data_IF_040295573071
#
_entry.id   IF_040295573071
#
_cell.length_a   1.000
_cell.length_b   1.000
_cell.length_c   1.000
_cell.angle_alpha   90.00
_cell.angle_beta   90.00
_cell.angle_gamma   90.00
#
_symmetry.space_group_name_H-M   'P 1'
#
loop_
_entity.id
_entity.type
_entity.pdbx_description
1 polymer ?
#
# COMPACT_ATOMS: atom_id res chain seq x y z
N UNK A 1 -3.98 10.56 14.29
CA UNK A 1 -3.16 10.69 12.22
C UNK A 1 -3.77 11.47 11.79
N UNK A 2 -5.23 11.82 11.39
CA UNK A 2 -6.26 12.15 10.24
C UNK A 2 -5.48 13.56 10.54
N UNK A 3 -5.62 14.34 11.61
CA UNK A 3 -5.14 16.02 11.80
C UNK A 3 -3.66 16.46 11.76
N UNK A 4 -2.61 15.34 11.78
CA UNK A 4 -1.16 15.55 11.87
C UNK A 4 -0.16 15.17 10.55
N UNK A 5 -0.85 14.12 9.24
CA UNK A 5 -0.93 13.79 8.12
C UNK A 5 -1.50 14.03 7.61
N UNK A 6 -1.00 14.09 5.93
CA UNK A 6 -1.95 14.52 5.17
C UNK A 6 -1.50 13.19 3.98
N UNK A 7 -2.01 12.55 3.54
CA UNK A 7 -1.80 11.07 3.01
C UNK A 7 -1.23 11.26 1.28
N UNK A 8 -0.59 10.51 0.90
CA UNK A 8 0.09 11.22 -0.03
C UNK A 8 -1.11 9.96 -1.17
N UNK A 9 -0.63 10.36 -2.50
CA UNK A 9 -1.96 9.84 -3.55
C UNK A 9 -2.07 7.96 -3.47
N UNK A 10 -1.17 7.67 -3.21
CA UNK A 10 -0.79 6.03 -3.29
C UNK A 10 -0.79 5.85 -1.73
N UNK A 11 -1.65 4.96 -1.88
CA UNK A 11 -2.40 3.82 -0.55
C UNK A 11 -2.50 2.56 -0.32
N UNK A 12 -2.04 2.14 0.39
CA UNK A 12 -1.98 0.38 0.67
C UNK A 12 -2.60 -0.33 1.69
N UNK A 13 -3.73 -0.85 1.56
CA UNK A 13 -4.32 -2.14 2.00
C UNK A 13 -3.88 -3.35 2.25
N UNK A 14 -4.04 -3.74 3.64
CA UNK A 14 -3.38 -5.09 4.13
C UNK A 14 -3.52 -5.56 5.46
N UNK A 15 -3.31 -6.95 5.42
CA UNK A 15 -3.40 -7.61 6.72
C UNK A 15 -2.40 -7.92 7.23
N UNK A 16 -2.25 -7.74 8.95
CA UNK A 16 -1.23 -8.30 9.98
C UNK A 16 -2.01 -8.89 10.61
N UNK A 17 -0.89 -10.03 11.44
CA UNK A 17 -1.12 -10.66 12.09
C UNK A 17 -0.29 -10.03 13.61
N UNK A 18 -1.29 -9.62 14.25
CA UNK A 18 -0.45 -10.06 15.93
C UNK A 18 -0.72 -11.15 16.50
N UNK A 19 0.69 -11.56 17.56
CA UNK A 19 0.97 -13.13 18.01
C UNK A 19 -0.09 -13.51 19.00
N UNK A 20 -1.42 -13.54 18.42
CA UNK A 20 -2.73 -14.01 18.91
C UNK A 20 -3.58 -14.17 18.04
N UNK A 21 -4.37 -15.29 18.72
CA UNK A 21 -5.79 -15.55 17.84
C UNK A 21 -6.45 -14.04 17.18
N UNK A 22 -6.49 -13.16 16.41
CA UNK A 22 -6.86 -12.74 15.67
C UNK A 22 -6.00 -11.48 14.50
N UNK A 23 -6.48 -11.08 13.54
CA UNK A 23 -6.02 -10.40 12.15
C UNK A 23 -6.51 -8.49 13.01
N UNK A 24 -5.60 -8.16 12.33
CA UNK A 24 -5.50 -6.43 12.55
C UNK A 24 -5.37 -6.06 10.65
N UNK A 25 -6.25 -5.45 10.43
CA UNK A 25 -6.25 -4.89 8.96
C UNK A 25 -6.00 -3.55 8.82
N UNK A 26 -4.97 -2.57 7.74
CA UNK A 26 -4.06 -1.58 8.10
C UNK A 26 -4.29 -1.00 6.84
N UNK A 27 -4.91 0.36 6.56
CA UNK A 27 -4.47 1.49 5.97
C UNK A 27 -3.44 2.49 5.76
N UNK A 28 -2.31 2.30 4.80
CA UNK A 28 -0.81 2.62 5.27
C UNK A 28 -1.02 3.88 4.14
N UNK A 29 -0.01 4.90 4.15
CA UNK A 29 0.84 5.89 2.97
C UNK A 29 1.78 4.53 2.71
N UNK A 30 1.96 4.40 0.93
CA UNK A 30 3.01 3.63 0.27
C UNK A 30 3.82 4.20 0.39
N UNK A 31 4.33 5.57 0.51
CA UNK A 31 5.48 6.10 0.37
C UNK A 31 6.29 6.31 1.62
N UNK A 32 5.41 6.40 2.75
CA UNK A 32 5.85 6.83 4.41
C UNK A 32 5.99 5.47 4.67
N UNK A 33 5.37 4.14 4.89
CA UNK A 33 5.06 3.39 5.17
C UNK A 33 4.29 3.58 6.63
N UNK A 34 3.91 5.03 6.68
CA UNK A 34 3.27 5.30 7.74
C UNK A 34 1.59 4.64 7.68
N UNK A 35 1.37 3.88 8.87
CA UNK A 35 -0.03 3.29 9.15
C UNK A 35 -0.76 4.45 9.66
N UNK A 36 -2.21 4.95 9.35
CA UNK A 36 -3.06 5.83 8.97
C UNK A 36 -3.85 5.13 9.58
N UNK A 37 -5.17 4.23 9.23
CA UNK A 37 -5.96 3.71 9.87
C UNK A 37 -5.73 2.07 10.29
N UNK A 38 -6.70 1.62 11.40
CA UNK A 38 -6.56 -0.27 11.55
C UNK A 38 -7.83 -0.46 11.78
N UNK A 39 -8.27 -1.38 10.96
CA UNK A 39 -9.78 -2.36 11.47
C UNK A 39 -8.89 -3.45 12.04
N UNK A 40 -9.76 -3.63 13.80
CA UNK A 40 -9.28 -5.30 13.81
C UNK A 40 -10.65 -5.86 13.41
N UNK A 41 -9.95 -6.77 13.19
CA UNK A 41 -10.67 -8.03 12.65
C UNK A 41 -11.04 -9.19 14.22
N UNK A 42 -12.30 -9.16 14.66
CA UNK A 42 -12.28 -10.27 15.92
C UNK A 42 -13.05 -11.77 15.30
N UNK A 43 -13.15 -11.78 14.16
CA UNK A 43 -14.29 -13.12 13.54
C UNK A 43 -15.60 -12.60 13.53
N UNK A 44 -16.39 -13.68 13.27
CA UNK A 44 -17.85 -13.46 12.85
C UNK A 44 -18.70 -12.41 13.50
N UNK A 45 -19.43 -11.84 12.75
CA UNK A 45 -20.22 -10.74 13.21
C UNK A 45 -19.46 -9.46 13.25
N UNK A 46 -17.70 -9.42 13.24
CA UNK A 46 -17.21 -7.86 12.86
C UNK A 46 -17.45 -7.64 11.39
N UNK A 47 -17.77 -6.38 10.92
CA UNK A 47 -17.90 -5.87 9.86
C UNK A 47 -19.26 -6.30 8.61
N UNK A 48 -20.27 -6.60 9.27
CA UNK A 48 -21.68 -7.32 8.69
C UNK A 48 -22.26 -6.00 8.12
N UNK A 49 -22.13 -6.21 6.71
CA UNK A 49 -23.37 -4.85 5.54
C UNK A 49 -24.00 -6.16 4.86
N UNK A 50 -25.62 -5.73 4.86
CA UNK A 50 -26.36 -6.31 4.38
C UNK A 50 -26.27 -6.58 2.70
N UNK A 51 -25.55 -5.23 2.38
CA UNK A 51 -25.18 -4.98 0.90
C UNK A 51 -23.83 -5.24 0.01
N UNK A 52 -22.51 -5.31 0.99
CA UNK A 52 -21.71 -5.18 1.24
C UNK A 52 -21.02 -6.95 1.55
N UNK A 53 -20.31 -7.35 0.66
CA UNK A 53 -19.07 -8.20 1.03
C UNK A 53 -18.45 -8.12 2.46
N UNK A 54 -17.76 -8.97 3.28
CA UNK A 54 -16.92 -8.48 4.58
C UNK A 54 -15.68 -7.30 3.95
N UNK A 55 -14.70 -8.27 2.20
CA UNK A 55 -14.09 -7.62 1.85
C UNK A 55 -14.36 -5.93 1.67
N UNK A 56 -15.79 -6.02 1.05
CA UNK A 56 -15.54 -4.34 0.57
C UNK A 56 -15.70 -3.37 2.02
N UNK A 57 -16.74 -4.35 2.91
CA UNK A 57 -16.71 -3.63 3.97
C UNK A 57 -15.11 -2.80 4.60
N UNK A 58 -14.45 -4.13 4.77
CA UNK A 58 -12.68 -3.33 5.01
C UNK A 58 -13.05 -2.39 4.27
N UNK A 59 -12.61 -2.52 3.38
CA UNK A 59 -12.09 -1.42 2.09
C UNK A 59 -13.02 0.01 2.16
N UNK A 60 -14.10 -0.26 2.67
CA UNK A 60 -15.46 1.27 2.39
C UNK A 60 -14.53 1.57 3.93
N UNK A 61 -14.75 0.90 5.15
CA UNK A 61 -14.36 1.36 6.10
C UNK A 61 -13.10 2.11 6.21
N UNK A 62 -11.87 1.38 5.93
CA UNK A 62 -10.45 1.64 6.16
C UNK A 62 -10.16 3.40 5.24
N UNK A 63 -11.11 3.40 3.64
CA UNK A 63 -11.28 4.66 2.72
C UNK A 63 -12.12 5.80 3.51
N UNK A 64 -12.80 5.55 4.29
CA UNK A 64 -13.95 6.47 5.11
C UNK A 64 -13.38 7.77 4.71
N UNK A 65 -13.79 8.76 4.56
CA UNK A 65 -13.47 10.58 4.75
C UNK A 65 -12.25 10.51 3.45
N UNK A 66 -11.62 9.75 2.79
CA UNK A 66 -10.43 9.30 1.80
C UNK A 66 -11.26 9.68 0.18
N UNK A 67 -12.45 8.97 0.18
CA UNK A 67 -12.91 9.28 -1.55
C UNK A 67 -13.10 10.45 -1.95
N UNK A 68 -13.10 10.39 -3.26
CA UNK A 68 -13.24 11.82 -3.67
C UNK A 68 -11.91 12.64 -4.06
N UNK A 69 -10.84 12.23 -4.00
CA UNK A 69 -9.77 12.37 -3.84
C UNK A 69 -8.44 12.27 -4.87
N UNK A 70 -8.73 11.36 -5.59
CA UNK A 70 -8.25 10.89 -6.55
C UNK A 70 -7.26 9.85 -6.11
N UNK A 71 -6.85 9.66 -4.76
CA UNK A 71 -5.97 8.58 -4.68
C UNK A 71 -5.94 6.98 -5.13
N UNK A 72 -5.00 6.55 -5.12
CA UNK A 72 -4.78 4.96 -5.89
C UNK A 72 -4.50 4.23 -4.91
N UNK A 73 -5.78 2.98 -4.62
CA UNK A 73 -5.52 2.05 -3.45
C UNK A 73 -4.64 0.74 -4.36
N UNK A 74 -3.52 0.32 -4.02
CA UNK A 74 -2.70 -1.17 -3.40
C UNK A 74 -3.21 -1.83 -2.48
N UNK A 75 -3.64 -3.29 -2.75
CA UNK A 75 -4.22 -4.23 -1.79
C UNK A 75 -3.76 -5.87 -2.62
N UNK A 76 -4.00 -6.83 -1.59
CA UNK A 76 -3.54 -8.16 -2.13
C UNK A 76 -5.24 -8.54 -2.84
N UNK A 77 -4.80 -10.00 -3.62
CA UNK A 77 -5.98 -10.46 -3.93
C UNK A 77 -7.05 -10.85 -3.13
N UNK A 78 -7.36 -10.86 -1.46
CA UNK A 78 -8.00 -11.08 -0.80
C UNK A 78 -8.98 -10.12 -0.87
N UNK A 79 -8.76 -8.86 -1.25
CA UNK A 79 -9.78 -7.48 -1.41
C UNK A 79 -10.28 -7.00 -2.16
N UNK A 80 -9.54 -7.86 -3.68
CA UNK A 80 -9.65 -7.34 -5.01
C UNK A 80 -11.04 -8.01 -5.94
N UNK A 81 -11.57 -7.20 -6.09
CA UNK A 81 -12.48 -7.92 -7.09
C UNK A 81 -13.54 -7.14 -8.16
N UNK A 82 -13.20 -7.52 -9.25
CA UNK A 82 -14.29 -6.75 -10.58
C UNK A 82 -15.10 -5.22 -9.70
N UNK A 83 -16.30 -6.39 -9.18
CA UNK A 83 -17.23 -5.45 -8.19
C UNK A 83 -16.91 -4.01 -7.61
N UNK A 84 -15.89 -4.59 -6.71
CA UNK A 84 -15.11 -3.26 -5.39
C UNK A 84 -14.41 -2.21 -6.46
N UNK A 85 -13.92 -2.81 -7.63
CA UNK A 85 -13.29 -1.72 -8.80
C UNK A 85 -14.18 -0.87 -9.24
N UNK A 86 -15.35 -1.05 -9.91
CA UNK A 86 -16.05 -0.34 -9.92
C UNK A 86 -16.39 0.86 -9.03
N UNK A 87 -16.83 0.10 -8.37
CA UNK A 87 -17.18 0.87 -7.13
C UNK A 87 -16.36 2.20 -6.44
N UNK A 88 -15.08 2.20 -6.10
CA UNK A 88 -14.09 2.72 -6.09
C UNK A 88 -13.89 3.72 -7.38
N UNK A 89 -13.95 3.46 -8.63
CA UNK A 89 -13.84 4.21 -9.61
C UNK A 89 -14.99 5.18 -9.51
N UNK A 90 -16.30 4.69 -9.34
CA UNK A 90 -17.34 5.62 -8.84
C UNK A 90 -17.29 6.73 -8.22
N UNK A 91 -16.32 6.03 -7.06
CA UNK A 91 -15.69 7.28 -6.19
C UNK A 91 -14.66 7.72 -6.25
N UNK A 92 -14.12 8.41 -7.35
CA UNK A 92 -12.82 8.80 -8.33
C UNK A 92 -11.97 7.97 -7.06
N UNK A 93 -11.71 6.80 -6.78
CA UNK A 93 -10.85 6.21 -6.06
C UNK A 93 -10.27 5.07 -7.31
N UNK A 94 -8.71 5.27 -7.28
CA UNK A 94 -8.15 4.18 -8.29
C UNK A 94 -8.11 2.78 -7.31
N UNK A 95 -7.87 2.00 -8.35
CA UNK A 95 -7.22 0.34 -7.69
C UNK A 95 -6.77 -0.39 -8.34
N UNK A 96 -5.51 -0.86 -7.10
CA UNK A 96 -4.61 -1.86 -8.53
C UNK A 96 -3.82 -3.32 -7.50
N UNK A 97 -3.89 -4.28 -8.26
CA UNK A 97 -3.55 -5.28 -7.62
C UNK A 97 -3.85 -6.67 -7.99
N UNK A 98 -3.01 -7.77 -7.03
CA UNK A 98 -3.64 -9.02 -7.58
C UNK A 98 -4.96 -9.45 -7.61
N UNK A 99 -5.19 -10.70 -8.13
CA UNK A 99 -6.86 -10.87 -8.48
C UNK A 99 -6.96 -12.14 -8.38
N UNK A 100 -8.14 -13.03 -7.63
CA UNK A 100 -8.06 -14.54 -7.50
C UNK A 100 -8.93 -15.03 -9.19
N UNK A 101 -8.46 -16.04 -9.55
CA UNK A 101 -9.10 -16.70 -10.94
C UNK A 101 -10.38 -16.87 -10.65
N UNK A 102 -10.99 -17.26 -9.30
CA UNK A 102 -12.24 -17.69 -8.60
C UNK A 102 -12.99 -16.47 -8.63
N UNK A 103 -13.01 -15.13 -8.45
CA UNK A 103 -13.93 -13.57 -8.04
C UNK A 103 -14.25 -14.22 -8.84
N UNK A 104 -16.17 -13.33 -8.48
CA UNK A 104 -17.03 -13.29 -9.45
C UNK A 104 -16.94 -11.96 -10.10
N UNK A 105 -16.92 -12.32 -11.50
CA UNK A 105 -17.52 -10.96 -13.06
C UNK A 105 -15.97 -11.11 -13.39
N UNK A 106 -15.16 -11.59 -12.95
CA UNK A 106 -13.82 -12.15 -13.71
C UNK A 106 -14.04 -12.34 -15.27
N UNK A 107 -13.59 -11.27 -15.91
CA UNK A 107 -13.54 -12.03 -17.30
C UNK A 107 -13.35 -13.35 -17.59
N UNK A 108 -14.04 -14.12 -18.31
CA UNK A 108 -14.06 -15.51 -19.11
C UNK A 108 -12.91 -15.89 -19.89
N UNK A 109 -13.11 -15.01 -20.70
CA UNK A 109 -11.81 -15.40 -21.50
C UNK A 109 -10.20 -14.99 -21.27
N UNK A 110 -10.33 -14.15 -20.30
CA UNK A 110 -9.05 -14.17 -19.53
C UNK A 110 -8.43 -15.50 -18.67
N UNK A 111 -9.67 -16.26 -17.92
CA UNK A 111 -8.99 -17.09 -17.00
C UNK A 111 -8.89 -18.71 -17.65
N UNK A 112 -9.50 -19.04 -18.96
CA UNK A 112 -9.55 -20.45 -19.67
C UNK A 112 -8.92 -20.30 -20.44
N UNK A 113 -8.12 -19.53 -20.94
CA UNK A 113 -6.67 -19.27 -21.80
C UNK A 113 -5.38 -19.53 -21.17
N UNK A 114 -5.07 -21.05 -22.22
CA UNK A 114 -3.76 -21.15 -21.58
C UNK A 114 -2.67 -20.68 -22.00
N UNK A 115 -1.15 -20.40 -21.05
CA UNK A 115 -0.41 -18.98 -21.64
C UNK A 115 0.60 -20.12 -21.74
N UNK A 116 1.67 -19.18 -22.54
CA UNK A 116 3.06 -19.70 -22.59
C UNK A 116 3.56 -18.83 -21.67
N UNK A 117 5.03 -18.82 -20.98
CA UNK A 117 5.38 -18.13 -20.13
C UNK A 117 6.02 -16.43 -21.43
N UNK A 118 5.64 -15.41 -20.37
CA UNK A 118 5.79 -14.31 -21.54
C UNK A 118 4.35 -14.08 -21.87
N UNK A 119 3.98 -14.75 -22.56
CA UNK A 119 2.27 -14.38 -22.99
C UNK A 119 1.47 -13.16 -22.24
N UNK A 120 0.87 -12.21 -22.43
CA UNK A 120 -0.27 -11.60 -21.47
C UNK A 120 -1.28 -12.02 -22.06
N UNK A 121 -2.49 -11.21 -21.54
CA UNK A 121 -3.81 -11.13 -21.86
C UNK A 121 -4.53 -9.83 -21.32
N UNK A 122 -4.94 -8.72 -22.35
CA UNK A 122 -6.13 -7.72 -20.93
C UNK A 122 -7.12 -7.99 -21.50
N UNK A 123 -7.97 -7.58 -20.63
CA UNK A 123 -9.15 -7.28 -21.12
C UNK A 123 -9.75 -5.82 -20.35
N UNK A 124 -10.25 -5.39 -20.60
CA UNK A 124 -10.96 -4.08 -20.17
C UNK A 124 -12.80 -4.29 -20.10
N UNK A 125 -13.17 -4.20 -19.09
CA UNK A 125 -14.62 -4.14 -18.70
C UNK A 125 -14.81 -2.62 -19.19
N UNK A 126 -16.21 -2.44 -19.28
CA UNK A 126 -17.29 -1.77 -20.33
C UNK A 126 -16.85 -0.40 -19.38
N UNK A 127 -16.53 -0.28 -18.07
CA UNK A 127 -16.10 0.68 -16.99
C UNK A 127 -14.89 1.52 -16.99
N UNK A 128 -13.87 0.75 -17.96
CA UNK A 128 -12.51 0.92 -18.33
C UNK A 128 -11.41 0.26 -17.00
N UNK A 129 -12.54 -0.68 -16.20
CA UNK A 129 -11.23 -1.74 -15.10
C UNK A 129 -10.67 -2.56 -15.97
N UNK A 130 -9.31 -2.86 -16.10
CA UNK A 130 -8.82 -3.18 -16.93
C UNK A 130 -7.83 -4.77 -15.73
N UNK A 131 -8.48 -5.66 -16.61
CA UNK A 131 -7.85 -7.31 -15.73
C UNK A 131 -7.02 -8.00 -16.99
N UNK A 132 -5.98 -8.08 -16.46
CA UNK A 132 -4.69 -9.13 -17.22
C UNK A 132 -4.54 -10.41 -16.82
N UNK A 133 -3.92 -11.25 -17.36
CA UNK A 133 -3.52 -12.27 -16.39
C UNK A 133 -2.09 -12.79 -17.63
N UNK A 134 -1.36 -12.65 -16.46
CA UNK A 134 0.82 -12.73 -17.32
C UNK A 134 1.25 -14.33 -16.29
N UNK A 135 2.13 -15.02 -17.81
CA UNK A 135 2.43 -16.05 -17.05
C UNK A 135 3.86 -16.11 -16.85
N UNK A 136 4.50 -16.19 -15.56
CA UNK A 136 5.99 -15.98 -15.41
C UNK A 136 6.33 -17.41 -14.81
N UNK A 137 6.26 -17.71 -13.32
CA UNK A 137 6.36 -19.73 -13.29
C UNK A 137 5.17 -19.94 -12.90
N UNK A 138 4.25 -19.25 -12.86
CA UNK A 138 2.89 -19.13 -11.99
C UNK A 138 2.06 -18.15 -12.97
N UNK A 139 0.62 -18.31 -13.66
CA UNK A 139 -0.13 -17.76 -13.88
C UNK A 139 -0.98 -16.69 -12.57
N UNK A 140 -0.49 -15.63 -13.28
CA UNK A 140 -0.40 -14.69 -11.97
C UNK A 140 -2.02 -13.34 -13.01
N UNK A 141 -2.81 -13.44 -12.07
CA UNK A 141 -4.04 -12.42 -12.39
C UNK A 141 -3.43 -10.91 -11.71
N UNK A 142 -4.23 -9.80 -12.05
CA UNK A 142 -4.03 -8.52 -12.09
C UNK A 142 -4.81 -7.34 -12.70
N UNK A 143 -5.43 -6.62 -11.18
CA UNK A 143 -6.42 -5.74 -11.96
C UNK A 143 -6.56 -4.77 -11.76
N UNK A 144 -6.54 -3.25 -12.33
CA UNK A 144 -5.99 -2.10 -12.34
C UNK A 144 -7.19 -1.27 -12.77
N UNK A 145 -7.57 0.04 -12.31
CA UNK A 145 -8.23 1.12 -12.77
C UNK A 145 -7.58 2.12 -13.05
N UNK A 146 -6.51 2.35 -12.78
CA UNK A 146 -5.37 3.60 -13.78
C UNK A 146 -4.56 3.08 -14.50
N UNK A 147 -3.87 1.81 -14.11
CA UNK A 147 -2.39 1.62 -15.13
C UNK A 147 -2.58 0.66 -16.18
N UNK A 148 -1.90 1.07 -17.11
CA UNK A 148 -1.91 0.02 -18.76
C UNK A 148 -1.47 -1.07 -18.18
N UNK A 149 -1.89 -2.34 -19.13
CA UNK A 149 -0.80 -3.51 -19.13
C UNK A 149 -0.13 -3.98 -19.91
N UNK A 150 0.40 -2.86 -20.63
CA UNK A 150 1.69 -2.94 -21.37
C UNK A 150 3.04 -4.04 -20.45
N UNK A 151 3.42 -4.20 -21.44
CA UNK A 151 4.61 -5.19 -21.00
C UNK A 151 6.12 -4.01 -20.80
N UNK A 152 6.41 -4.03 -19.83
CA UNK A 152 7.72 -3.62 -19.65
C UNK A 152 8.82 -4.21 -19.37
N UNK A 153 9.77 -3.70 -19.65
CA UNK A 153 11.61 -4.42 -19.51
C UNK A 153 11.76 -4.01 -18.41
N UNK A 154 12.14 -5.13 -17.52
CA UNK A 154 12.79 -4.34 -16.13
C UNK A 154 13.62 -5.04 -15.55
N UNK A 155 15.24 -4.74 -15.62
CA UNK A 155 16.06 -5.17 -14.71
C UNK A 155 16.48 -5.40 -13.72
N UNK A 156 16.43 -7.02 -13.06
CA UNK A 156 16.39 -7.51 -12.04
C UNK A 156 17.43 -7.47 -11.14
N UNK A 157 17.73 -7.65 -10.01
CA UNK A 157 19.21 -7.05 -9.01
C UNK A 157 20.35 -7.62 -9.40
N UNK A 158 20.07 -9.00 -9.97
CA UNK A 158 21.03 -10.16 -10.49
C UNK A 158 21.68 -9.48 -12.38
N UNK A 159 21.11 -8.48 -12.68
CA UNK A 159 21.01 -7.91 -14.19
C UNK A 159 20.25 -8.57 -15.25
N UNK A 160 19.12 -9.74 -14.82
CA UNK A 160 18.74 -10.38 -15.75
C UNK A 160 17.13 -9.29 -16.45
N UNK A 161 16.82 -9.33 -17.58
CA UNK A 161 16.07 -8.37 -17.86
C UNK A 161 14.65 -9.60 -17.98
N UNK A 162 13.67 -9.16 -17.54
CA UNK A 162 12.64 -9.73 -17.18
C UNK A 162 11.28 -8.32 -17.70
N UNK A 163 10.12 -9.34 -18.82
CA UNK A 163 9.14 -8.38 -19.71
C UNK A 163 8.09 -8.32 -18.23
N UNK A 164 7.54 -7.40 -17.85
CA UNK A 164 6.30 -7.80 -16.53
C UNK A 164 4.93 -6.72 -17.05
N UNK A 165 3.90 -6.93 -16.90
CA UNK A 165 3.02 -5.53 -16.93
C UNK A 165 3.27 -4.86 -16.35
N UNK A 166 2.64 -3.27 -16.56
CA UNK A 166 2.68 -2.13 -16.03
C UNK A 166 2.17 -1.74 -14.65
N UNK A 167 0.96 -2.56 -14.74
CA UNK A 167 -0.20 -2.76 -13.22
C UNK A 167 0.87 -3.62 -11.99
N UNK A 168 1.08 -4.92 -12.74
CA UNK A 168 2.27 -5.54 -11.39
C UNK A 168 3.59 -5.41 -11.19
N UNK A 169 3.78 -4.30 -11.97
CA UNK A 169 5.35 -3.44 -11.21
C UNK A 169 5.06 -2.31 -10.36
N UNK A 170 3.74 -1.68 -10.57
CA UNK A 170 3.65 -0.74 -9.73
C UNK A 170 2.40 -1.32 -8.20
N UNK A 171 1.89 -2.11 -8.28
CA UNK A 171 2.07 -2.78 -7.16
C UNK A 171 3.04 -3.73 -6.13
N UNK A 172 3.83 -4.07 -7.20
CA UNK A 172 4.84 -4.59 -6.13
C UNK A 172 5.84 -3.28 -5.52
N UNK A 173 5.57 -1.97 -6.67
CA UNK A 173 6.62 -0.96 -5.66
C UNK A 173 5.67 -0.83 -4.91
N UNK A 174 4.64 -0.50 -4.54
CA UNK A 174 3.65 0.17 -3.54
C UNK A 174 3.29 -0.53 -2.27
N UNK A 175 2.90 -2.40 -2.92
CA UNK A 175 3.20 -2.91 -1.62
C UNK A 175 4.18 -3.16 -0.51
N UNK A 176 5.38 -2.92 -1.54
CA UNK A 176 6.44 -3.80 -1.07
C UNK A 176 6.86 -2.51 0.17
N UNK A 177 6.51 -1.17 0.53
CA UNK A 177 5.96 -0.66 2.07
C UNK A 177 5.47 -1.17 2.84
N UNK A 178 4.56 -2.10 3.08
CA UNK A 178 4.27 -2.94 4.35
C UNK A 178 5.07 -3.60 4.51
N UNK A 179 6.00 -4.68 3.64
CA UNK A 179 6.59 -5.30 4.21
C UNK A 179 7.57 -4.68 5.16
N UNK A 180 7.98 -3.75 4.57
CA UNK A 180 9.11 -3.41 5.39
C UNK A 180 8.75 -2.75 6.52
N UNK A 181 7.73 -2.43 7.26
CA UNK A 181 7.10 -1.94 8.21
C UNK A 181 6.80 -3.38 9.21
N UNK A 182 6.18 -4.44 8.63
CA UNK A 182 6.38 -5.39 9.50
C UNK A 182 7.25 -6.20 9.58
N UNK A 183 8.32 -6.36 8.58
CA UNK A 183 9.56 -6.60 9.07
C UNK A 183 10.36 -5.79 10.20
N UNK A 184 10.11 -4.64 10.72
CA UNK A 184 10.46 -3.28 11.55
C UNK A 184 9.72 -3.75 12.35
N UNK A 185 8.87 -4.40 13.27
CA UNK A 185 8.03 -4.46 13.91
C UNK A 185 7.81 -5.92 14.59
N UNK A 186 8.60 -6.79 13.27
CA UNK A 186 8.98 -8.25 13.78
C UNK A 186 10.47 -8.12 14.64
N UNK A 187 11.30 -6.90 14.23
CA UNK A 187 12.85 -7.54 14.87
C UNK A 187 12.44 -7.33 16.05
N UNK A 188 11.43 -6.15 16.89
CA UNK A 188 11.77 -5.28 18.02
C UNK A 188 10.14 -6.22 18.59
N UNK A 189 10.01 -7.53 19.38
CA UNK A 189 8.98 -7.99 19.61
C UNK A 189 8.66 -7.61 21.14
N UNK A 190 7.39 -6.69 21.20
CA UNK A 190 7.55 -6.69 22.56
C UNK A 190 6.21 -7.42 23.16
N UNK A 191 5.80 -8.34 22.60
CA UNK A 191 4.83 -8.79 23.01
C UNK A 191 5.38 -10.43 23.49
N UNK A 192 5.06 -10.83 24.79
CA UNK A 192 5.26 -11.80 26.09
C UNK A 192 4.35 -13.17 26.03
N UNK A 193 4.93 -14.26 25.72
CA UNK A 193 3.81 -15.39 26.09
C UNK A 193 2.20 -15.18 26.79
N UNK A 194 2.80 -14.77 27.69
CA UNK A 194 2.10 -14.64 28.93
C UNK A 194 0.96 -13.70 29.48
N UNK A 195 1.40 -12.74 28.24
CA UNK A 195 0.10 -11.78 28.23
C UNK A 195 -1.20 -12.14 27.44
N UNK A 196 -2.49 -11.70 28.22
CA UNK A 196 -3.90 -11.57 28.01
C UNK A 196 -3.71 -11.33 26.58
N UNK A 197 -4.79 -11.15 25.66
CA UNK A 197 -4.54 -10.97 23.97
C UNK A 197 -4.59 -8.87 23.91
N UNK A 198 -5.88 -8.75 24.73
CA UNK A 198 -5.94 -6.76 24.23
C UNK A 198 -4.93 -6.55 25.07
N UNK A 199 -3.82 -7.28 25.88
CA UNK A 199 -2.67 -6.64 26.25
C UNK A 199 -1.30 -6.09 25.31
N UNK A 200 -1.74 -7.17 24.36
CA UNK A 200 -0.60 -7.92 22.95
C UNK A 200 -1.37 -6.94 21.96
N UNK A 201 -2.46 -6.91 21.65
CA UNK A 201 -2.95 -5.18 20.98
C UNK A 201 -2.75 -4.33 21.32
N UNK A 202 -2.62 -3.51 22.75
CA UNK A 202 -2.21 -2.40 22.96
C UNK A 202 -0.75 -1.98 23.04
N UNK A 203 0.00 -3.41 23.01
CA UNK A 203 1.41 -3.07 23.46
C UNK A 203 1.70 -2.94 21.51
N UNK A 204 1.43 -3.88 20.53
CA UNK A 204 1.07 -3.80 18.77
C UNK A 204 0.76 -2.06 18.73
N UNK A 205 -0.32 -1.42 19.10
CA UNK A 205 -0.78 -0.13 18.68
C UNK A 205 0.32 0.73 19.67
N UNK A 206 1.07 0.48 20.74
CA UNK A 206 2.33 1.30 21.04
C UNK A 206 3.43 1.58 19.45
N UNK A 207 4.00 0.48 19.40
CA UNK A 207 4.67 -0.04 18.78
C UNK A 207 4.63 0.00 17.30
N UNK A 208 3.00 0.57 16.55
CA UNK A 208 2.73 1.46 15.70
C UNK A 208 2.62 2.74 15.64
N UNK A 209 2.79 2.79 16.92
CA UNK A 209 2.80 4.79 17.58
C UNK A 209 4.16 5.28 17.25
N UNK A 210 5.12 3.93 18.00
CA UNK A 210 6.09 4.47 17.89
C UNK A 210 6.97 4.40 16.28
N UNK A 211 6.52 3.42 15.58
CA UNK A 211 7.36 3.44 14.46
C UNK A 211 6.72 4.54 13.41
N UNK A 212 5.60 5.05 13.92
CA UNK A 212 4.72 6.19 12.94
C UNK A 212 5.44 7.48 13.62
N UNK A 213 6.07 7.46 14.63
CA UNK A 213 6.75 8.60 15.07
C UNK A 213 8.20 8.65 14.41
N UNK A 214 8.94 7.54 14.76
CA UNK A 214 9.74 7.96 14.08
C UNK A 214 10.17 7.99 12.62
N UNK A 215 9.31 7.41 11.54
CA UNK A 215 9.13 7.69 10.14
C UNK A 215 8.88 9.13 9.94
N UNK A 216 7.79 9.42 10.99
CA UNK A 216 7.85 11.37 10.55
C UNK A 216 8.87 11.95 11.24
N UNK A 217 9.71 11.83 12.32
CA UNK A 217 10.60 12.19 12.63
C UNK A 217 12.16 12.42 11.68
N UNK A 218 12.09 11.24 10.71
CA UNK A 218 13.36 10.84 10.10
C UNK A 218 12.83 11.87 8.71
N UNK A 219 11.39 11.94 8.54
CA UNK A 219 10.79 12.81 7.10
C UNK A 219 10.91 14.41 7.52
N UNK A 220 10.72 14.79 8.69
CA UNK A 220 11.28 15.83 8.82
C UNK A 220 12.35 16.37 9.57
N UNK A 221 13.10 15.99 9.32
CA UNK A 221 14.94 16.30 9.88
C UNK A 221 15.49 17.24 8.70
N UNK A 222 15.90 18.29 9.51
CA UNK A 222 16.73 18.71 8.46
C UNK A 222 18.12 17.89 7.66
N UNK A 223 18.25 17.81 6.69
CA UNK A 223 19.25 17.06 5.81
C UNK A 223 20.81 17.53 6.72
N UNK A 224 20.78 18.85 6.56
CA UNK A 224 22.06 19.93 6.60
C UNK A 224 22.63 19.63 8.09
N UNK A 225 21.35 20.00 8.96
CA UNK A 225 21.60 20.27 10.46
C UNK A 225 22.38 18.45 11.16
N UNK A 226 21.33 17.97 10.42
CA UNK A 226 21.74 15.90 10.47
C UNK A 226 22.95 15.63 9.91
N UNK A 227 23.64 16.66 9.60
CA UNK A 227 24.84 16.32 8.85
C UNK A 227 26.00 16.64 9.90
N UNK A 228 25.64 17.95 10.52
CA UNK A 228 26.27 18.71 11.18
C UNK A 228 26.59 18.32 12.92
N UNK A 229 25.78 17.49 13.17
CA UNK A 229 25.23 16.31 13.96
C UNK A 229 24.64 17.72 14.92
N UNK A 230 23.35 18.48 14.40
CA UNK A 230 22.87 19.80 15.07
C UNK A 230 21.39 18.81 14.56
N UNK A 231 21.00 18.68 15.69
CA UNK A 231 18.85 18.52 15.73
C UNK A 231 18.47 19.58 15.53
N UNK A 232 17.68 19.58 14.02
CA UNK A 232 16.55 20.46 13.65
C UNK A 232 15.58 20.27 12.94
N UNK A 233 14.11 20.01 13.20
CA UNK A 233 13.28 19.45 12.85
C UNK A 233 12.32 20.55 11.75
N UNK A 234 11.78 20.29 10.44
CA UNK A 234 11.45 21.22 9.55
C UNK A 234 10.21 20.47 8.96
N UNK A 235 9.11 21.51 8.62
CA UNK A 235 8.21 21.40 8.04
C UNK A 235 8.10 21.63 6.14
N UNK A 236 9.30 21.98 5.66
CA UNK A 236 10.03 22.67 4.62
C UNK A 236 10.55 21.53 4.39
N UNK A 237 10.60 21.29 2.66
CA UNK A 237 11.17 20.32 2.37
C UNK A 237 11.31 21.16 0.43
N UNK A 238 12.51 20.67 -0.39
CA UNK A 238 12.91 21.10 -1.84
C UNK A 238 12.36 20.33 -2.62
N UNK A 239 11.22 20.45 -3.16
CA UNK A 239 10.32 20.00 -4.34
C UNK A 239 10.89 19.72 -5.02
N UNK A 240 12.58 20.80 -5.84
CA UNK A 240 13.37 20.20 -7.08
C UNK A 240 14.64 19.52 -6.53
N UNK A 241 14.49 19.04 -5.79
CA UNK A 241 15.57 17.92 -5.27
C UNK A 241 15.12 16.48 -5.33
N UNK A 242 15.78 15.95 -5.99
CA UNK A 242 15.19 14.03 -6.22
C UNK A 242 14.86 13.52 -4.90
N UNK A 243 15.05 13.60 -4.27
CA UNK A 243 14.67 13.05 -2.48
C UNK A 243 14.02 14.21 -1.54
N UNK A 244 13.42 14.96 -2.29
CA UNK A 244 12.51 15.71 -1.71
C UNK A 244 13.17 16.62 -0.31
N UNK A 245 14.39 16.50 -0.04
CA UNK A 245 14.98 16.85 1.46
C UNK A 245 14.45 17.62 2.45
N UNK A 246 14.20 17.43 3.64
CA UNK A 246 13.75 18.82 4.70
C UNK A 246 14.94 19.91 4.91
N UNK A 247 14.42 20.79 4.46
CA UNK A 247 15.52 22.65 5.63
C UNK A 247 15.08 22.62 6.35
N UNK A 248 15.82 23.61 7.05
CA UNK A 248 15.14 24.19 8.20
C UNK A 248 15.63 25.89 7.21
N UNK A 249 14.70 26.67 7.41
CA UNK A 249 14.80 28.06 7.00
C UNK A 249 16.42 28.67 7.06
N UNK A 250 17.14 28.37 7.79
CA UNK A 250 18.94 28.65 7.56
C UNK A 250 19.26 27.91 6.76
N UNK A 251 19.66 26.88 6.73
CA UNK A 251 19.94 25.46 5.90
C UNK A 251 19.44 25.45 4.40
N UNK A 252 18.52 25.84 4.03
CA UNK A 252 17.61 26.26 2.54
C UNK A 252 19.02 26.47 2.06
N UNK A 253 18.64 27.52 2.29
CA UNK A 253 19.68 28.66 1.50
C UNK A 253 21.24 28.12 0.98
N UNK A 254 21.53 27.63 2.42
CA UNK A 254 23.37 27.42 2.38
C UNK A 254 23.47 25.67 1.84
N UNK A 255 22.18 25.06 1.31
CA UNK A 255 22.37 23.99 0.27
C UNK A 255 22.08 24.06 -1.41
N UNK A 256 21.36 24.87 -1.05
CA UNK A 256 20.92 25.80 -2.98
C UNK A 256 22.02 26.53 -3.46
N UNK A 257 22.92 27.09 -2.80
CA UNK A 257 24.01 28.41 -3.11
C UNK A 257 25.55 27.46 -3.35
N UNK A 258 25.24 26.24 -2.31
CA UNK A 258 26.25 25.72 -2.72
C UNK A 258 26.56 24.93 -3.59
N UNK A 259 25.31 24.79 -4.57
CA UNK A 259 25.06 23.27 -6.15
C UNK A 259 25.31 23.97 -7.58
#
# INVERSE_FOLDING_TARGET
>A
MEELYQLSKNLSIDESMVLFRGRLMFHQDTNTGLVHRVLIYSGEGTGTSEELSHTEYVVEKLMEGYYYKGHSIYMDNYYNSVKLAHYLLEKQTYCTGTLRANRKNNPKAINDKKFKKGETICQYTEKGVGVVKWKDRRDVIAISSEHSHDLVNITNRRGIIKSKPLSIIKYNEYMSGIDRQDQMLSYYPCERKTLRWYKKLGIHFIQILLLNWYLLYNKNRCRLCSSKGVRKMTSFYCSMCEDEPGFCLDCFEEFHRNI
#
